data_IF_797335756904
#
_entry.id   IF_797335756904
#
_cell.length_a   1.000
_cell.length_b   1.000
_cell.length_c   1.000
_cell.angle_alpha   90.00
_cell.angle_beta   90.00
_cell.angle_gamma   90.00
#
_symmetry.space_group_name_H-M   'P 1'
#
loop_
_entity.id
_entity.type
_entity.pdbx_description
1 polymer ?
#
# COMPACT_ATOMS: atom_id res chain seq x y z
N UNK A 1 -12.40 11.46 -8.22
CA UNK A 1 -11.10 10.33 -9.60
C UNK A 1 -9.69 10.08 -8.98
N UNK A 2 -9.36 9.13 -8.79
CA UNK A 2 -8.45 8.61 -8.47
C UNK A 2 -7.47 8.54 -8.93
N UNK A 3 -5.97 9.13 -8.54
CA UNK A 3 -4.78 9.05 -8.73
C UNK A 3 -3.58 7.69 -8.26
N UNK A 4 -3.96 7.03 -8.95
CA UNK A 4 -3.23 5.62 -8.73
C UNK A 4 -1.38 5.24 -9.14
N UNK A 5 -0.85 6.99 -9.25
CA UNK A 5 0.78 6.92 -9.69
C UNK A 5 1.45 6.42 -8.63
N UNK A 6 2.18 5.57 -8.36
CA UNK A 6 3.12 5.07 -7.29
C UNK A 6 4.18 5.63 -7.76
N UNK A 7 4.93 6.09 -7.03
CA UNK A 7 6.25 6.66 -7.03
C UNK A 7 7.36 6.00 -6.32
N UNK A 8 8.54 5.50 -6.47
CA UNK A 8 9.24 4.78 -6.50
C UNK A 8 10.99 5.47 -5.85
N UNK A 9 11.25 5.75 -4.74
CA UNK A 9 12.19 6.28 -4.52
C UNK A 9 13.34 5.46 -4.22
N UNK A 10 14.44 5.23 -4.82
CA UNK A 10 15.76 4.59 -4.47
C UNK A 10 16.72 4.95 -3.59
N UNK A 11 16.69 4.42 -2.59
CA UNK A 11 17.61 4.40 -1.22
C UNK A 11 18.72 3.15 -1.18
N UNK A 12 19.68 3.60 -1.87
CA UNK A 12 20.32 2.72 -1.56
C UNK A 12 20.95 2.44 -0.14
N UNK A 13 20.72 1.72 0.60
CA UNK A 13 21.44 1.52 1.90
C UNK A 13 22.10 0.76 1.91
N UNK A 14 23.40 1.24 2.15
CA UNK A 14 25.00 0.13 2.28
C UNK A 14 24.82 -0.98 2.72
N UNK A 15 23.60 -0.99 3.90
CA UNK A 15 23.55 -2.37 4.33
C UNK A 15 22.30 -3.32 3.85
N UNK A 16 21.38 -2.72 3.54
CA UNK A 16 20.28 -3.13 3.19
C UNK A 16 19.72 -2.96 1.56
N UNK A 17 19.35 -4.02 0.85
CA UNK A 17 18.90 -3.94 -0.35
C UNK A 17 16.96 -3.50 0.21
N UNK A 18 16.82 -1.79 0.10
CA UNK A 18 15.70 -1.29 0.64
C UNK A 18 15.20 -0.35 -0.55
N UNK A 19 13.80 -0.24 -0.75
CA UNK A 19 12.92 0.53 -1.43
C UNK A 19 11.94 0.99 -0.98
N UNK A 20 11.60 2.78 -1.24
CA UNK A 20 10.42 3.61 -0.58
C UNK A 20 9.43 3.72 -1.99
N UNK A 21 8.72 2.78 -1.81
CA UNK A 21 7.48 2.79 -2.59
C UNK A 21 5.93 4.63 -1.92
N UNK A 22 5.66 5.27 -2.37
CA UNK A 22 5.33 6.11 -2.10
C UNK A 22 3.80 6.71 -3.46
N UNK A 23 2.43 6.81 -2.76
CA UNK A 23 1.54 7.42 -3.59
C UNK A 23 1.15 8.72 -3.29
N UNK A 24 0.34 9.65 -4.61
CA UNK A 24 0.27 10.55 -4.06
C UNK A 24 -1.17 10.65 -3.34
N UNK A 25 -1.47 11.43 -2.28
CA UNK A 25 -2.30 11.94 -1.85
C UNK A 25 -3.59 11.63 -2.50
N UNK A 26 -4.79 10.65 -2.13
CA UNK A 26 -5.73 10.13 -3.06
C UNK A 26 -6.99 10.28 -1.91
N UNK A 27 -8.14 10.67 -3.21
CA UNK A 27 -9.24 10.74 -2.48
C UNK A 27 -10.24 8.89 -2.42
N UNK A 28 -10.28 8.76 -1.76
CA UNK A 28 -10.89 7.47 -1.09
C UNK A 28 -12.63 7.42 -1.36
N UNK A 29 -13.07 6.79 -2.86
CA UNK A 29 -14.66 6.39 -2.44
C UNK A 29 -15.18 5.51 -1.77
N UNK A 30 -16.28 5.37 -1.95
CA UNK A 30 -17.05 4.19 -1.50
C UNK A 30 -16.51 3.14 -1.54
N UNK A 31 -16.05 3.01 -2.68
CA UNK A 31 -15.89 1.43 -3.34
C UNK A 31 -14.39 1.71 -3.02
N UNK A 32 -13.88 0.31 -3.04
CA UNK A 32 -12.52 -0.19 -3.12
C UNK A 32 -11.86 0.70 -4.28
N UNK A 33 -10.49 1.85 -3.31
CA UNK A 33 -10.04 2.84 -4.63
C UNK A 33 -8.73 2.05 -4.29
N UNK A 34 -8.10 2.18 -5.65
CA UNK A 34 -6.51 1.96 -5.16
C UNK A 34 -5.69 2.79 -4.89
N UNK A 35 -4.85 2.58 -3.98
CA UNK A 35 -3.89 3.60 -4.03
C UNK A 35 -2.74 3.28 -4.35
N UNK A 36 -2.20 2.17 -4.06
CA UNK A 36 -0.64 1.94 -5.00
C UNK A 36 -1.00 0.49 -5.89
N UNK A 37 -1.10 1.05 -7.32
CA UNK A 37 -0.98 -0.26 -8.16
C UNK A 37 0.21 -1.33 -8.08
N UNK A 38 0.21 -2.55 -8.55
CA UNK A 38 1.05 -3.41 -7.87
C UNK A 38 2.33 -2.98 -8.54
N UNK A 39 3.59 -3.37 -7.41
CA UNK A 39 4.49 -2.74 -7.24
C UNK A 39 5.18 -3.69 -6.93
N UNK A 40 6.79 -4.18 -7.82
CA UNK A 40 7.69 -4.92 -7.75
C UNK A 40 7.90 -5.38 -6.62
N UNK A 41 8.06 -6.40 -5.86
CA UNK A 41 8.97 -6.96 -4.47
C UNK A 41 9.47 -7.71 -4.47
N UNK A 42 9.77 -8.27 -5.48
CA UNK A 42 10.80 -9.62 -6.13
C UNK A 42 11.80 -9.97 -4.89
N UNK A 43 12.25 -8.89 -4.27
CA UNK A 43 13.87 -8.60 -3.80
C UNK A 43 13.31 -8.67 -2.34
N UNK A 44 12.36 -8.63 -1.67
CA UNK A 44 11.66 -8.50 -0.23
C UNK A 44 10.43 -8.79 0.39
N UNK A 45 11.18 -9.13 1.53
CA UNK A 45 9.79 -10.01 2.43
C UNK A 45 9.88 -9.34 3.80
N UNK A 46 9.98 -8.04 3.91
CA UNK A 46 9.60 -7.69 5.33
C UNK A 46 9.11 -5.73 4.93
N UNK A 47 8.34 -5.71 5.25
CA UNK A 47 7.80 -4.37 4.74
C UNK A 47 7.10 -3.58 6.13
N UNK A 48 7.27 -1.99 5.97
CA UNK A 48 6.63 -1.14 7.27
C UNK A 48 5.72 0.03 6.25
N UNK A 49 4.44 0.00 6.72
CA UNK A 49 3.38 0.48 5.50
C UNK A 49 3.16 2.00 6.78
N UNK A 50 3.35 2.57 6.35
CA UNK A 50 2.83 4.29 6.72
C UNK A 50 1.59 4.88 5.89
N UNK A 51 0.06 5.12 6.84
CA UNK A 51 -1.24 5.53 5.90
C UNK A 51 -1.25 6.68 6.54
N UNK A 52 -1.33 7.92 6.17
CA UNK A 52 -2.02 8.91 7.09
C UNK A 52 -2.86 9.38 6.14
N UNK A 53 -4.04 10.07 6.79
CA UNK A 53 -5.12 10.29 6.51
C UNK A 53 -5.55 11.87 7.25
N UNK A 54 -5.72 12.72 5.54
CA UNK A 54 -5.60 14.23 5.87
C UNK A 54 -7.12 14.61 5.96
N UNK A 55 -8.40 13.79 6.25
CA UNK A 55 -9.83 14.21 5.99
C UNK A 55 -9.62 14.59 7.74
N UNK A 56 -10.22 15.24 8.12
CA UNK A 56 -10.91 15.19 9.53
C UNK A 56 -12.15 14.78 9.46
N UNK A 57 -12.79 14.27 9.08
CA UNK A 57 -14.40 13.10 9.58
C UNK A 57 -14.52 11.86 9.10
N UNK A 58 -13.96 11.42 8.32
CA UNK A 58 -14.07 9.92 7.82
C UNK A 58 -12.72 9.16 7.89
N UNK A 59 -13.06 7.75 8.39
CA UNK A 59 -11.99 7.16 8.63
C UNK A 59 -11.80 6.27 7.50
N UNK A 60 -10.73 6.16 7.18
CA UNK A 60 -9.94 5.07 5.87
C UNK A 60 -9.91 3.63 6.30
N UNK A 61 -9.75 2.56 5.68
CA UNK A 61 -9.60 1.29 5.86
C UNK A 61 -8.43 0.87 4.91
N UNK A 62 -7.93 0.64 4.51
CA UNK A 62 -7.21 0.12 3.49
C UNK A 62 -6.41 -1.59 4.28
N UNK A 63 -6.71 -1.96 2.38
CA UNK A 63 -5.79 -3.50 2.82
C UNK A 63 -4.55 -3.09 1.79
N UNK A 64 -3.68 -4.38 1.70
CA UNK A 64 -2.56 -5.16 1.50
C UNK A 64 -2.84 -6.02 1.00
N UNK A 65 -2.16 -6.34 -0.43
CA UNK A 65 -2.59 -7.16 -1.36
C UNK A 65 -1.18 -8.09 -2.10
N UNK A 66 -1.43 -8.84 -2.16
CA UNK A 66 0.09 -9.28 -2.65
C UNK A 66 -1.07 -10.39 -3.86
N UNK A 67 0.43 -10.82 -4.71
CA UNK A 67 0.07 -11.10 -5.99
C UNK A 67 1.22 -12.31 -6.58
N UNK A 68 1.22 -13.31 -7.00
CA UNK A 68 2.42 -14.04 -7.97
C UNK A 68 2.29 -13.82 -9.19
N UNK A 69 1.24 -13.68 -9.90
CA UNK A 69 0.81 -13.25 -11.52
C UNK A 69 1.48 -12.47 -12.11
N UNK A 70 2.03 -13.22 -13.04
CA UNK A 70 2.61 -12.85 -14.06
C UNK A 70 2.16 -10.75 -14.52
N UNK A 71 0.86 -10.90 -14.70
CA UNK A 71 0.34 -9.53 -15.04
C UNK A 71 -0.37 -9.71 -14.28
N UNK A 72 -0.83 -9.34 -12.88
CA UNK A 72 -1.99 -9.25 -12.34
C UNK A 72 -3.48 -8.31 -13.22
N UNK A 73 -4.58 -8.37 -12.08
CA UNK A 73 -5.26 -7.45 -12.95
C UNK A 73 -5.27 -6.59 -12.06
N UNK A 74 -6.53 -5.55 -11.66
CA UNK A 74 -6.90 -4.38 -10.41
C UNK A 74 -6.40 -5.29 -9.05
N UNK A 75 -5.60 -4.67 -8.09
CA UNK A 75 -5.80 -4.96 -6.97
C UNK A 75 -6.72 -5.05 -6.04
N UNK A 76 -6.52 -5.86 -5.24
CA UNK A 76 -7.81 -7.03 -4.66
C UNK A 76 -8.74 -7.63 -5.50
N UNK A 77 -8.09 -7.84 -6.82
CA UNK A 77 -9.35 -8.70 -7.40
C UNK A 77 -9.05 -10.17 -7.13
N UNK A 78 -9.23 -10.86 -8.65
CA UNK A 78 -9.11 -12.18 -8.16
C UNK A 78 -7.57 -12.52 -8.43
N UNK A 79 -6.79 -12.06 -8.91
CA UNK A 79 -5.32 -12.87 -9.31
C UNK A 79 -4.69 -12.06 -7.47
N UNK A 80 -5.48 -11.86 -6.94
CA UNK A 80 -4.93 -11.21 -5.63
C UNK A 80 -5.24 -11.77 -4.09
N UNK A 81 -4.35 -11.69 -2.85
CA UNK A 81 -4.85 -12.66 -1.78
C UNK A 81 -4.44 -11.23 -0.91
N UNK A 82 -4.97 -10.88 0.11
CA UNK A 82 -4.90 -9.86 1.21
C UNK A 82 -3.89 -10.43 2.09
N UNK A 83 -2.85 -9.52 2.65
CA UNK A 83 -1.60 -10.06 3.38
C UNK A 83 -1.90 -9.33 4.69
N UNK A 84 -1.77 -9.44 5.86
CA UNK A 84 -1.88 -9.05 7.10
C UNK A 84 -4.05 -8.55 7.35
N UNK A 85 -3.86 -7.67 8.20
CA UNK A 85 -5.37 -7.22 8.59
C UNK A 85 -5.54 -6.04 8.03
N UNK A 86 -6.60 -5.62 7.70
CA UNK A 86 -7.28 -4.28 7.54
C UNK A 86 -7.01 -3.25 7.90
N UNK A 87 -6.39 -2.05 7.58
CA UNK A 87 -5.20 -0.62 8.26
C UNK A 87 -6.66 0.22 8.70
N UNK A 88 -6.83 0.03 9.85
CA UNK A 88 -7.93 1.36 9.91
C UNK A 88 -7.39 2.55 10.45
N UNK A 89 -7.26 3.59 9.53
CA UNK A 89 -7.05 5.19 9.55
C UNK A 89 -7.62 5.90 10.26
N UNK A 90 -7.65 6.58 11.57
CA UNK A 90 -8.34 7.41 11.82
C UNK A 90 -8.65 9.02 11.07
N UNK A 91 -9.02 9.99 11.68
CA UNK A 91 -9.75 11.12 11.12
C UNK A 91 -8.30 11.78 11.44
N UNK A 92 -7.86 12.29 11.17
CA UNK A 92 -6.30 13.18 10.72
C UNK A 92 -5.30 12.87 11.52
N UNK A 93 -4.73 11.79 11.09
CA UNK A 93 -4.60 10.34 12.07
C UNK A 93 -3.47 9.31 10.67
N UNK A 94 -2.38 8.47 11.43
CA UNK A 94 -1.63 7.85 10.78
C UNK A 94 -1.72 6.27 10.97
N UNK A 95 -1.69 5.71 10.72
CA UNK A 95 -1.47 4.45 11.02
C UNK A 95 0.04 3.46 10.61
N UNK A 96 0.24 2.96 11.33
CA UNK A 96 1.62 2.23 11.07
C UNK A 96 1.85 0.57 11.26
N UNK A 97 1.99 -0.07 10.44
CA UNK A 97 1.81 -1.73 10.82
C UNK A 97 3.20 -1.86 9.76
N UNK A 98 4.07 -2.92 9.98
CA UNK A 98 4.86 -3.95 9.62
C UNK A 98 4.41 -5.37 9.23
N UNK A 99 4.61 -5.62 8.29
CA UNK A 99 4.16 -6.71 7.00
C UNK A 99 5.31 -7.63 6.99
N UNK A 100 5.36 -9.20 7.02
CA UNK A 100 5.90 -9.59 6.92
C UNK A 100 5.46 -10.82 5.38
N UNK A 101 5.88 -10.95 5.11
CA UNK A 101 5.45 -11.96 3.53
C UNK A 101 6.23 -13.48 3.20
N UNK A 102 6.19 -14.39 3.07
CA UNK A 102 6.79 -15.58 2.18
C UNK A 102 7.01 -14.36 0.28
N UNK A 103 8.12 -14.76 -0.22
CA UNK A 103 8.34 -14.23 -1.16
C UNK A 103 7.23 -13.85 -2.15
N UNK A 104 7.08 -12.80 -2.64
CA UNK A 104 5.69 -12.49 -3.34
C UNK A 104 6.37 -11.71 -4.53
N UNK A 105 5.64 -11.30 -5.79
CA UNK A 105 5.92 -10.48 -6.91
C UNK A 105 5.27 -9.65 -6.89
N UNK A 106 4.47 -9.30 -6.52
CA UNK A 106 3.87 -8.03 -6.26
C UNK A 106 3.36 -7.28 -5.15
N UNK A 107 3.06 -6.26 -5.17
CA UNK A 107 2.26 -5.76 -3.06
C UNK A 107 1.43 -5.03 -4.20
N UNK A 108 0.42 -4.33 -3.51
CA UNK A 108 -0.41 -3.18 -3.97
C UNK A 108 -1.36 -3.10 -2.62
N UNK A 109 -1.92 -1.83 -2.83
CA UNK A 109 -2.67 -1.35 -2.05
C UNK A 109 -4.21 -0.64 -2.59
N UNK A 110 -5.48 -0.81 -1.44
CA UNK A 110 -6.21 -0.34 -1.77
C UNK A 110 -7.33 -0.02 -0.36
N UNK A 111 -8.04 0.93 -0.63
CA UNK A 111 -9.39 1.23 0.72
C UNK A 111 -10.03 1.98 0.13
N UNK A 112 -10.78 1.67 1.37
CA UNK A 112 -12.43 1.99 1.47
C UNK A 112 -12.45 3.27 2.64
N UNK A 113 -13.65 4.15 2.43
CA UNK A 113 -13.99 5.16 2.96
C UNK A 113 -14.13 6.26 2.22
N UNK A 114 -15.32 6.66 2.12
CA UNK A 114 -15.66 7.82 1.34
C UNK A 114 -15.73 8.85 1.40
N UNK A 115 -14.63 9.63 1.28
CA UNK A 115 -14.23 11.08 1.70
C UNK A 115 -12.87 11.20 2.91
N UNK A 116 -12.22 9.77 2.54
CA UNK A 116 -11.11 9.90 2.88
C UNK A 116 -10.05 10.37 2.47
N UNK A 117 -8.96 11.05 2.58
CA UNK A 117 -7.94 11.65 1.84
C UNK A 117 -6.34 11.31 2.17
N UNK A 118 -5.85 9.83 1.64
CA UNK A 118 -4.79 8.70 2.55
C UNK A 118 -3.71 8.38 1.40
N UNK A 119 -2.69 9.05 2.45
CA UNK A 119 -1.27 9.12 1.74
C UNK A 119 -1.01 7.17 1.64
N UNK A 120 -0.24 7.01 1.35
CA UNK A 120 0.61 5.71 1.51
C UNK A 120 1.99 5.25 1.49
N UNK A 121 2.93 5.08 2.32
CA UNK A 121 4.22 4.93 2.09
C UNK A 121 4.49 3.48 2.65
N UNK A 122 5.43 2.88 1.42
CA UNK A 122 5.79 1.75 1.99
C UNK A 122 7.21 1.25 1.81
N UNK A 123 8.17 1.00 3.44
CA UNK A 123 9.39 0.79 3.11
C UNK A 123 9.35 -1.00 2.95
N UNK A 124 10.09 -0.97 2.33
CA UNK A 124 10.51 -2.62 1.63
C UNK A 124 11.84 -3.07 2.18
N UNK A 125 12.32 -4.02 2.86
CA UNK A 125 13.63 -4.35 2.93
C UNK A 125 13.45 -5.66 2.43
N UNK A 126 15.05 -6.63 2.29
CA UNK A 126 15.41 -7.65 2.31
C UNK A 126 15.94 -8.03 3.32
N UNK A 127 15.49 -8.80 4.15
CA UNK A 127 16.31 -9.78 5.40
C UNK A 127 16.71 -10.93 5.44
#
# INVERSE_FOLDING_TARGET
MVSTVTRTKFRLDTNRNANLFENTETAVGGSATTMMDAFSCVMFNRYSIQIFNGDGSVVGVAKVWASLVDLPGAVGGADWTQVGDDITVGTSSSALKAISTTPVRWLGVNATGDGADLLCIVYAEQV
#
